data_IF_283858888097
#
_entry.id   IF_283858888097
#
_cell.length_a   1.000
_cell.length_b   1.000
_cell.length_c   1.000
_cell.angle_alpha   90.00
_cell.angle_beta   90.00
_cell.angle_gamma   90.00
#
_symmetry.space_group_name_H-M   'P 1'
#
loop_
_entity.id
_entity.type
_entity.pdbx_description
1 polymer ?
#
# COMPACT_ATOMS: atom_id res chain seq x y z
N UNK A 1 10.64 1.85 7.89
CA UNK A 1 9.05 1.91 8.34
C UNK A 1 8.81 3.25 8.91
N UNK A 2 7.59 3.95 8.60
CA UNK A 2 7.41 5.32 9.13
C UNK A 2 7.24 5.09 10.56
N UNK A 3 7.81 4.65 11.59
CA UNK A 3 7.36 4.47 13.04
C UNK A 3 6.52 5.43 13.61
N UNK A 4 6.19 7.07 13.09
CA UNK A 4 5.04 7.81 13.29
C UNK A 4 3.91 7.81 12.15
N UNK A 5 3.35 6.91 12.02
CA UNK A 5 1.82 6.80 11.17
C UNK A 5 0.98 7.09 11.77
N UNK A 6 0.17 7.91 11.62
CA UNK A 6 -0.94 8.26 12.34
C UNK A 6 -2.07 7.44 12.65
N UNK A 7 -2.50 6.77 11.62
CA UNK A 7 -3.14 5.46 11.62
C UNK A 7 -3.03 4.15 12.16
N UNK A 8 -1.49 3.67 12.07
CA UNK A 8 -1.31 2.27 12.15
C UNK A 8 -0.58 2.35 13.53
N UNK A 9 -0.54 1.28 15.08
CA UNK A 9 -0.08 1.51 15.97
C UNK A 9 0.67 0.37 15.82
N UNK A 10 0.76 -0.59 15.07
CA UNK A 10 1.14 -1.43 14.88
C UNK A 10 1.26 -2.15 13.58
N UNK A 11 2.44 -2.44 12.84
CA UNK A 11 2.56 -3.21 11.50
C UNK A 11 3.20 -4.63 11.86
N UNK A 12 2.21 -5.54 10.69
CA UNK A 12 2.39 -7.15 10.40
C UNK A 12 2.98 -7.56 9.67
N UNK A 13 4.10 -8.67 9.44
CA UNK A 13 4.51 -8.89 8.42
C UNK A 13 4.23 -10.50 8.15
N UNK A 14 4.07 -11.68 7.06
CA UNK A 14 3.71 -12.62 6.55
C UNK A 14 4.00 -12.88 5.26
N UNK A 15 4.49 -14.36 5.30
CA UNK A 15 4.93 -14.89 3.88
C UNK A 15 4.21 -15.87 3.66
N UNK A 16 3.34 -15.73 2.83
CA UNK A 16 2.46 -16.85 2.54
C UNK A 16 3.46 -17.45 1.01
N UNK A 17 3.08 -19.02 0.96
CA UNK A 17 3.50 -19.49 -0.10
C UNK A 17 2.53 -20.17 -1.08
N UNK A 18 2.43 -20.36 -2.47
CA UNK A 18 1.97 -20.74 -3.38
C UNK A 18 2.75 -21.15 -4.78
N UNK A 19 2.54 -22.72 -4.56
CA UNK A 19 3.46 -23.58 -4.96
C UNK A 19 5.13 -23.09 -5.14
N UNK A 20 5.96 -22.48 -5.78
CA UNK A 20 7.38 -22.37 -5.44
C UNK A 20 7.61 -21.18 -5.18
N UNK A 21 6.84 -20.53 -5.34
CA UNK A 21 6.61 -18.62 -5.08
C UNK A 21 5.78 -17.87 -3.92
N UNK A 22 6.81 -17.11 -3.48
CA UNK A 22 6.59 -16.51 -2.05
C UNK A 22 5.91 -15.75 -2.21
N UNK A 23 4.78 -14.58 -1.46
CA UNK A 23 4.00 -13.35 -1.57
C UNK A 23 4.62 -13.01 -0.16
N UNK A 24 5.59 -11.80 -0.09
CA UNK A 24 5.39 -11.28 1.37
C UNK A 24 4.31 -10.22 1.41
N UNK A 25 3.37 -9.83 2.78
CA UNK A 25 2.83 -9.05 3.12
C UNK A 25 2.96 -8.37 3.66
N UNK A 26 2.55 -7.06 3.84
CA UNK A 26 3.37 -5.91 5.23
C UNK A 26 1.63 -5.14 4.84
N UNK A 27 0.90 -5.18 6.60
CA UNK A 27 -0.11 -4.33 6.98
C UNK A 27 -0.23 -4.12 7.99
N UNK A 28 -1.37 -3.19 8.24
CA UNK A 28 -1.19 -2.54 9.52
C UNK A 28 -1.87 -3.46 10.48
N UNK A 29 -1.15 -4.10 11.47
CA UNK A 29 -2.15 -4.76 12.17
C UNK A 29 -2.70 -4.74 13.52
N UNK A 30 -2.45 -3.42 13.89
CA UNK A 30 -3.59 -2.77 14.59
C UNK A 30 -3.40 -1.20 14.91
N UNK A 31 -4.53 -0.67 13.99
CA UNK A 31 -4.67 0.71 14.32
C UNK A 31 -4.64 1.49 15.77
N UNK A 32 -4.73 2.61 15.87
CA UNK A 32 -4.89 3.71 16.80
C UNK A 32 -6.37 3.55 17.30
N UNK A 33 -6.15 3.28 18.80
CA UNK A 33 -7.51 3.19 19.24
C UNK A 33 -9.23 4.36 18.68
N UNK A 34 -8.50 5.83 18.63
CA UNK A 34 -9.39 6.30 18.21
C UNK A 34 -9.44 6.55 16.48
N UNK A 35 -8.83 5.54 15.77
CA UNK A 35 -9.10 5.67 14.29
C UNK A 35 -10.32 5.47 14.05
N UNK A 36 -10.81 6.24 13.45
CA UNK A 36 -11.84 6.15 12.27
C UNK A 36 -11.58 6.15 11.17
N UNK A 37 -11.62 4.11 10.41
CA UNK A 37 -11.95 3.91 9.11
C UNK A 37 -12.67 4.78 7.91
N UNK A 38 -13.98 4.57 8.99
CA UNK A 38 -15.18 5.64 8.31
C UNK A 38 -14.56 6.57 7.03
N UNK A 39 -13.90 7.29 7.91
CA UNK A 39 -13.45 8.45 7.42
C UNK A 39 -12.65 8.22 6.14
N UNK A 40 -12.46 7.17 5.66
CA UNK A 40 -11.82 7.20 4.71
C UNK A 40 -12.43 6.01 3.51
N UNK A 41 -13.30 6.38 2.77
CA UNK A 41 -14.23 5.58 1.98
C UNK A 41 -13.89 4.98 0.61
N UNK A 42 -12.56 5.69 0.22
CA UNK A 42 -12.06 5.59 -0.89
C UNK A 42 -10.74 4.55 -1.14
N UNK A 43 -11.21 3.33 -1.72
CA UNK A 43 -9.80 2.22 -2.53
C UNK A 43 -9.13 2.76 -3.25
N UNK A 44 -7.74 2.92 -3.09
CA UNK A 44 -6.59 3.39 -4.07
C UNK A 44 -5.47 2.37 -4.19
N UNK A 45 -5.19 1.21 -5.27
CA UNK A 45 -4.21 0.55 -5.31
C UNK A 45 -3.00 1.00 -6.12
N UNK A 46 -2.07 0.91 -5.91
CA UNK A 46 -1.03 1.09 -6.92
C UNK A 46 -0.41 -0.13 -7.26
N UNK A 47 -0.41 -0.49 -8.27
CA UNK A 47 0.17 -2.14 -8.63
C UNK A 47 1.32 -1.48 -9.68
N UNK A 48 2.65 -2.21 -9.65
CA UNK A 48 3.76 -2.24 -10.28
C UNK A 48 4.34 -3.81 -10.60
N UNK A 49 4.13 -4.22 -11.87
CA UNK A 49 4.33 -5.23 -12.57
C UNK A 49 6.26 -4.81 -12.30
N UNK A 50 6.68 -6.01 -12.61
CA UNK A 50 8.44 -6.09 -12.64
C UNK A 50 8.38 -7.61 -13.32
N UNK A 51 9.37 -7.97 -13.81
CA UNK A 51 9.89 -9.39 -14.15
C UNK A 51 11.28 -9.83 -13.23
N UNK A 52 11.01 -11.05 -13.19
CA UNK A 52 11.95 -12.01 -12.21
C UNK A 52 11.23 -13.31 -12.00
N UNK A 53 12.83 -14.48 -11.86
CA UNK A 53 12.23 -15.77 -12.19
C UNK A 53 11.89 -15.65 -10.72
N UNK A 54 12.12 -15.59 -9.95
CA UNK A 54 12.20 -15.77 -8.18
C UNK A 54 10.68 -15.01 -8.06
N UNK A 55 10.18 -14.61 -9.18
CA UNK A 55 8.43 -14.16 -8.49
C UNK A 55 8.89 -12.29 -7.85
N UNK A 56 10.34 -12.45 -7.54
CA UNK A 56 10.55 -11.13 -6.34
C UNK A 56 11.18 -10.07 -6.65
N UNK A 57 10.95 -8.75 -6.36
CA UNK A 57 11.95 -7.88 -7.33
C UNK A 57 13.34 -7.86 -7.02
N UNK A 58 14.42 -7.44 -7.80
CA UNK A 58 15.66 -7.74 -8.09
C UNK A 58 15.62 -6.58 -6.78
N UNK A 59 16.97 -5.94 -6.73
CA UNK A 59 17.46 -5.09 -5.61
C UNK A 59 17.39 -4.02 -6.21
N UNK A 60 18.02 -3.39 -7.69
CA UNK A 60 17.33 -1.97 -8.39
C UNK A 60 16.15 -1.78 -8.39
N UNK A 61 15.14 -2.88 -8.89
CA UNK A 61 14.36 -2.94 -8.46
C UNK A 61 13.17 -2.25 -7.34
N UNK A 62 13.57 -2.96 -6.70
CA UNK A 62 13.13 -2.61 -5.24
C UNK A 62 13.57 -1.61 -4.69
N UNK A 63 14.75 -0.65 -5.11
CA UNK A 63 14.80 0.68 -4.87
C UNK A 63 14.13 1.22 -5.68
N UNK A 64 13.95 1.68 -6.36
CA UNK A 64 12.90 2.31 -6.89
C UNK A 64 11.87 2.12 -6.53
N UNK A 65 11.18 0.86 -6.23
CA UNK A 65 9.85 0.84 -5.85
C UNK A 65 9.70 1.57 -4.37
N UNK A 66 10.89 1.60 -3.70
CA UNK A 66 11.34 2.60 -2.32
C UNK A 66 10.98 3.44 -2.21
N UNK A 67 11.59 4.46 -3.42
CA UNK A 67 11.63 5.68 -3.92
C UNK A 67 10.11 6.16 -4.09
N UNK A 68 9.94 5.33 -4.43
CA UNK A 68 8.44 5.80 -5.19
C UNK A 68 7.47 5.37 -3.53
N UNK A 69 7.73 4.69 -2.87
CA UNK A 69 7.30 5.07 -1.14
C UNK A 69 7.16 5.88 -0.77
N UNK A 70 8.81 6.45 -0.50
CA UNK A 70 9.13 7.78 0.53
C UNK A 70 9.09 8.85 -0.71
N UNK A 71 8.53 8.67 -2.12
CA UNK A 71 7.84 10.10 -2.19
C UNK A 71 6.65 10.32 -2.08
N UNK A 72 5.17 9.16 -1.64
CA UNK A 72 4.27 9.20 -1.51
C UNK A 72 3.92 9.62 -0.30
N UNK A 73 4.54 8.72 1.10
CA UNK A 73 4.00 8.40 2.02
C UNK A 73 4.01 9.64 2.83
N UNK A 74 4.97 10.49 2.68
CA UNK A 74 5.13 11.88 3.22
C UNK A 74 3.83 12.62 2.73
N UNK A 75 3.08 13.02 1.91
CA UNK A 75 2.17 13.79 1.48
C UNK A 75 0.58 12.87 1.04
N UNK A 76 0.72 11.80 1.56
CA UNK A 76 -0.48 10.98 1.19
C UNK A 76 -0.94 10.70 2.34
N UNK A 77 -0.22 10.59 3.57
CA UNK A 77 -0.66 10.22 5.08
C UNK A 77 -0.48 11.00 5.69
N UNK A 78 -0.46 12.71 5.00
CA UNK A 78 -0.49 14.02 6.04
C UNK A 78 -1.79 13.99 6.42
N UNK A 79 -1.21 14.29 7.89
CA UNK A 79 -2.93 14.85 8.77
C UNK A 79 -4.06 13.49 8.86
N UNK A 80 -3.16 12.14 8.39
CA UNK A 80 -4.00 11.31 8.22
C UNK A 80 -5.40 10.81 6.84
N UNK A 81 -5.20 11.92 6.13
CA UNK A 81 -5.59 11.91 5.05
C UNK A 81 -5.60 10.53 3.95
N UNK A 82 -4.67 9.74 3.95
CA UNK A 82 -4.50 8.47 3.48
C UNK A 82 -4.22 7.41 4.37
N UNK A 83 -4.24 6.35 4.15
CA UNK A 83 -3.62 5.31 5.23
C UNK A 83 -3.01 4.18 4.52
N UNK A 84 -1.61 3.71 4.22
CA UNK A 84 -1.24 2.25 3.44
C UNK A 84 -1.96 1.46 4.38
N UNK A 85 -2.67 0.36 3.85
CA UNK A 85 -3.54 -0.79 4.85
C UNK A 85 -2.72 -1.94 4.54
N UNK A 86 -2.45 -1.99 3.33
CA UNK A 86 -1.88 -3.42 2.52
C UNK A 86 -0.82 -2.90 1.59
N UNK A 87 0.57 -4.00 2.08
CA UNK A 87 1.53 -4.06 0.55
C UNK A 87 1.57 -5.35 0.28
N UNK A 88 1.52 -6.04 -0.79
CA UNK A 88 1.72 -7.38 -1.42
C UNK A 88 3.09 -7.59 -2.28
N UNK A 89 3.91 -8.17 -2.11
CA UNK A 89 5.23 -8.25 -2.87
C UNK A 89 5.39 -9.57 -3.31
N UNK A 90 5.49 -10.28 -4.49
CA UNK A 90 5.43 -11.69 -5.10
C UNK A 90 4.94 -11.57 -6.30
N UNK A 91 4.92 -12.80 -7.09
CA UNK A 91 4.56 -13.33 -8.37
C UNK A 91 4.93 -11.81 -9.27
N UNK A 92 5.75 -11.47 -9.51
CA UNK A 92 6.01 -10.16 -10.22
C UNK A 92 5.33 -9.33 -10.25
N UNK A 93 4.84 -8.82 -8.90
CA UNK A 93 3.76 -7.79 -8.92
C UNK A 93 3.94 -7.29 -7.40
N UNK A 94 3.90 -6.10 -7.45
CA UNK A 94 3.79 -5.18 -6.11
C UNK A 94 2.65 -4.41 -5.84
N UNK A 95 1.58 -4.61 -4.97
CA UNK A 95 0.70 -3.58 -5.00
C UNK A 95 0.96 -2.90 -3.41
N UNK A 96 0.14 -1.66 -3.25
CA UNK A 96 0.21 -1.15 -2.12
C UNK A 96 -1.54 -0.40 -2.05
N UNK A 97 -2.04 -0.69 -1.08
CA UNK A 97 -3.71 -0.56 -1.17
C UNK A 97 -3.22 0.53 0.43
N UNK A 98 -3.93 2.01 -0.38
CA UNK A 98 -3.93 3.15 0.30
C UNK A 98 -6.01 3.13 0.97
N UNK A 99 -5.97 3.30 2.04
CA UNK A 99 -7.25 4.00 1.93
C UNK A 99 -7.49 5.83 2.29
N UNK A 100 -8.14 6.17 1.72
CA UNK A 100 -8.03 7.86 1.35
C UNK A 100 -9.48 8.38 2.01
N UNK A 101 -9.74 9.89 2.33
CA UNK A 101 -10.62 11.02 2.58
C UNK A 101 -11.53 11.18 1.32
N UNK A 102 -10.76 10.95 0.07
CA UNK A 102 -11.28 11.18 -1.09
C UNK A 102 -9.95 10.67 -2.36
N UNK A 103 -10.76 9.71 -3.04
CA UNK A 103 -9.43 9.77 -4.32
C UNK A 103 -9.54 10.40 -5.15
N UNK A 104 -10.19 11.49 -5.37
CA UNK A 104 -9.73 12.72 -6.31
C UNK A 104 -8.26 13.71 -5.59
N UNK A 105 -8.74 13.88 -4.67
CA UNK A 105 -7.44 14.62 -3.61
C UNK A 105 -6.40 13.88 -3.11
N UNK A 106 -6.20 12.58 -3.71
CA UNK A 106 -5.25 11.90 -3.39
C UNK A 106 -4.75 11.69 -5.04
N UNK A 107 -5.00 11.51 -5.74
CA UNK A 107 -4.62 11.82 -7.18
C UNK A 107 -3.90 13.13 -7.36
N UNK A 108 -4.69 14.42 -6.88
CA UNK A 108 -3.78 15.82 -6.89
C UNK A 108 -2.56 15.50 -6.03
N UNK A 109 -2.44 14.92 -5.23
CA UNK A 109 -1.19 14.93 -4.08
C UNK A 109 -0.19 13.93 -4.52
N UNK A 110 -0.96 12.87 -5.10
CA UNK A 110 0.32 12.01 -5.56
C UNK A 110 0.88 12.37 -7.18
N UNK A 111 0.14 13.44 -8.20
CA UNK A 111 0.77 13.77 -9.18
C UNK A 111 1.84 14.82 -8.87
N UNK A 112 1.29 15.63 -7.75
CA UNK A 112 2.14 16.68 -7.18
C UNK A 112 3.50 15.74 -6.70
N UNK A 113 3.37 15.30 -6.01
CA UNK A 113 4.76 14.17 -5.20
C UNK A 113 5.21 13.68 -6.44
N UNK A 114 5.28 13.22 -7.10
CA UNK A 114 6.08 12.27 -8.61
C UNK A 114 6.27 13.56 -9.40
N UNK A 115 5.63 14.75 -10.22
CA UNK A 115 5.75 15.87 -10.99
C UNK A 115 7.57 15.76 -11.47
N UNK A 116 7.99 15.77 -10.00
CA UNK A 116 9.95 16.03 -10.44
C UNK A 116 10.79 14.68 -10.91
N UNK A 117 10.09 13.59 -10.28
CA UNK A 117 10.72 12.13 -10.71
C UNK A 117 10.25 12.07 -11.83
N UNK A 118 11.27 10.58 -12.02
CA UNK A 118 11.42 10.13 -13.03
C UNK A 118 10.17 9.26 -13.49
N UNK A 119 9.14 9.05 -14.46
CA UNK A 119 8.56 7.78 -14.39
C UNK A 119 8.13 6.45 -14.28
N UNK A 120 7.53 6.83 -13.07
CA UNK A 120 7.29 5.05 -12.43
C UNK A 120 5.81 4.37 -13.51
N UNK A 121 6.88 2.69 -13.40
CA UNK A 121 5.67 1.73 -14.53
C UNK A 121 4.47 1.49 -13.62
N UNK A 122 3.59 2.60 -12.66
CA UNK A 122 2.31 2.24 -12.14
C UNK A 122 1.36 2.06 -12.95
N UNK A 123 0.10 1.10 -12.58
CA UNK A 123 -0.83 1.56 -12.79
C UNK A 123 -1.69 1.71 -11.50
N UNK A 124 -2.58 2.21 -11.17
CA UNK A 124 -3.36 2.76 -10.79
C UNK A 124 -5.17 2.78 -10.15
N UNK A 125 -5.38 2.13 -9.97
CA UNK A 125 -7.28 1.60 -9.51
C UNK A 125 -7.96 2.64 -8.73
N UNK A 126 -8.75 2.81 -8.55
CA UNK A 126 -9.44 3.45 -7.80
C UNK A 126 -11.09 3.16 -7.36
N UNK A 127 -11.56 2.78 -6.22
CA UNK A 127 -12.99 1.98 -5.80
C UNK A 127 -13.41 2.63 -4.60
N UNK A 128 -15.03 3.13 -4.32
CA UNK A 128 -15.94 2.87 -3.01
C UNK A 128 -15.38 1.68 -2.57
N UNK A 129 -14.84 1.80 -1.35
CA UNK A 129 -15.40 0.80 0.18
C UNK A 129 -15.25 1.30 1.06
N UNK A 130 -16.26 2.05 1.87
CA UNK A 130 -16.27 2.38 2.82
C UNK A 130 -16.21 1.38 4.35
N UNK A 131 -16.88 0.03 3.49
CA UNK A 131 -16.82 -0.89 4.93
C UNK A 131 -15.48 -1.40 4.56
N UNK A 132 -14.29 -1.03 3.98
CA UNK A 132 -12.51 -1.34 4.38
C UNK A 132 -12.51 -3.27 4.08
N UNK A 133 -13.31 -3.31 3.03
CA UNK A 133 -14.12 -5.11 2.90
C UNK A 133 -12.58 -6.00 1.94
N UNK A 134 -11.50 -5.21 1.28
CA UNK A 134 -10.63 -5.60 0.46
C UNK A 134 -10.10 -5.78 2.18
N UNK A 135 -9.64 -5.11 2.91
CA UNK A 135 -9.10 -4.78 4.03
C UNK A 135 -9.11 -5.92 5.29
N UNK A 136 -10.62 -6.03 5.24
CA UNK A 136 -11.12 -7.16 6.31
C UNK A 136 -11.22 -8.21 5.81
N UNK A 137 -11.11 -8.31 4.55
CA UNK A 137 -10.80 -9.68 3.92
C UNK A 137 -9.81 -10.50 3.68
N UNK A 138 -8.76 -9.32 3.94
CA UNK A 138 -7.41 -10.18 3.86
C UNK A 138 -6.98 -10.09 5.51
N UNK A 139 -7.27 -9.37 6.33
CA UNK A 139 -7.34 -9.75 7.84
C UNK A 139 -7.96 -10.85 8.19
N UNK A 140 -9.08 -11.36 7.88
CA UNK A 140 -9.52 -12.49 7.85
C UNK A 140 -9.23 -14.02 7.36
N UNK A 141 -8.50 -13.53 6.30
CA UNK A 141 -7.82 -14.64 5.46
C UNK A 141 -6.48 -15.32 5.98
N UNK A 142 -5.44 -14.45 7.07
CA UNK A 142 -4.47 -14.43 7.82
C UNK A 142 -4.68 -15.89 8.46
N UNK A 143 -3.52 -16.93 8.40
CA UNK A 143 -3.37 -18.02 9.41
C UNK A 143 -3.59 -17.42 10.25
N UNK A 144 -3.89 -18.39 11.56
CA UNK A 144 -4.20 -17.84 12.87
C UNK A 144 -2.88 -19.03 13.73
#
# INVERSE_FOLDING_TARGET
>A
MNENSTSARSWGTIVTHSDEMAIIYRYVDTFHDDWDLSSQPDRIIIAWRYEDETGMPAPNEREHMEELEAALAPVVEEEGFATLALVSTGENLREWIYYTQSGEEFFNRLNTALASRPKFPIEIRSAADPAWSTYAGFMAALPK
#
